data_IF_445216143393
#
_entry.id   IF_445216143393
#
_cell.length_a   1.000
_cell.length_b   1.000
_cell.length_c   1.000
_cell.angle_alpha   90.00
_cell.angle_beta   90.00
_cell.angle_gamma   90.00
#
_symmetry.space_group_name_H-M   'P 1'
#
loop_
_entity.id
_entity.type
_entity.pdbx_description
1 polymer ?
#
# COMPACT_ATOMS: atom_id res chain seq x y z
N UNK A 1 21.33 -33.94 -30.29
CA UNK A 1 22.46 -32.63 -29.59
C UNK A 1 21.11 -32.09 -28.46
N UNK A 2 20.14 -31.62 -28.57
CA UNK A 2 19.65 -30.77 -27.81
C UNK A 2 19.05 -31.28 -26.72
N UNK A 3 18.43 -32.33 -27.00
CA UNK A 3 18.02 -33.29 -25.48
C UNK A 3 19.40 -33.78 -24.64
N UNK A 4 20.67 -33.76 -24.79
CA UNK A 4 21.68 -34.44 -24.36
C UNK A 4 22.28 -33.22 -23.34
N UNK A 5 22.51 -31.84 -24.22
CA UNK A 5 22.80 -30.54 -23.94
C UNK A 5 21.61 -29.76 -22.78
N UNK A 6 20.24 -30.11 -22.81
CA UNK A 6 19.07 -30.47 -21.77
C UNK A 6 19.54 -31.33 -20.33
N UNK A 7 19.55 -32.51 -20.67
CA UNK A 7 19.85 -33.08 -19.65
C UNK A 7 20.84 -32.66 -18.67
N UNK A 8 21.97 -32.27 -19.52
CA UNK A 8 23.29 -31.74 -18.78
C UNK A 8 22.84 -30.52 -18.23
N UNK A 9 22.23 -29.35 -18.59
CA UNK A 9 21.84 -28.34 -17.74
C UNK A 9 21.23 -28.46 -16.89
N UNK A 10 20.13 -29.63 -16.75
CA UNK A 10 19.33 -29.76 -15.78
C UNK A 10 19.63 -30.46 -14.41
N UNK A 11 21.60 -31.23 -14.39
CA UNK A 11 22.43 -31.68 -13.47
C UNK A 11 22.75 -30.42 -12.97
N UNK A 12 22.49 -29.14 -13.08
CA UNK A 12 22.61 -27.88 -12.47
C UNK A 12 21.83 -27.33 -11.38
N UNK A 13 20.45 -27.97 -11.65
CA UNK A 13 18.79 -27.74 -11.12
C UNK A 13 19.27 -27.60 -9.35
N UNK A 14 20.41 -27.24 -8.77
CA UNK A 14 20.88 -27.00 -6.78
C UNK A 14 21.58 -25.49 -7.23
N UNK A 15 22.51 -25.74 -8.19
CA UNK A 15 23.50 -24.60 -8.13
C UNK A 15 22.84 -23.55 -8.63
N UNK A 16 21.84 -23.17 -9.53
CA UNK A 16 21.33 -21.86 -9.94
C UNK A 16 19.96 -22.39 -10.00
N UNK A 17 19.56 -20.46 -9.96
CA UNK A 17 17.84 -20.30 -10.03
C UNK A 17 17.48 -20.97 -11.38
N UNK A 18 16.43 -21.35 -11.37
CA UNK A 18 15.66 -22.03 -12.17
C UNK A 18 15.28 -20.90 -13.32
N UNK A 19 15.61 -19.23 -12.79
CA UNK A 19 15.46 -18.43 -14.31
C UNK A 19 16.17 -18.35 -15.24
N UNK A 20 17.60 -18.37 -14.27
CA UNK A 20 19.15 -18.30 -15.29
C UNK A 20 19.17 -19.74 -15.90
N UNK A 21 18.60 -21.04 -15.51
CA UNK A 21 18.63 -21.75 -15.73
C UNK A 21 18.21 -21.72 -17.54
N UNK A 22 16.52 -21.37 -17.35
CA UNK A 22 15.73 -21.26 -18.66
C UNK A 22 16.17 -20.18 -19.55
N UNK A 23 17.03 -19.00 -19.17
CA UNK A 23 17.64 -18.07 -20.06
C UNK A 23 18.96 -18.61 -20.67
N UNK A 24 19.47 -19.96 -20.40
CA UNK A 24 20.57 -20.18 -20.61
C UNK A 24 20.27 -20.92 -21.80
N UNK A 25 19.30 -21.71 -21.37
CA UNK A 25 18.73 -22.57 -22.39
C UNK A 25 17.97 -21.72 -23.21
N UNK A 26 16.89 -21.05 -23.74
CA UNK A 26 16.97 -19.82 -24.85
C UNK A 26 18.18 -19.07 -25.42
N UNK A 27 18.77 -19.30 -25.11
CA UNK A 27 20.37 -18.19 -25.57
C UNK A 27 21.22 -19.13 -25.93
N UNK A 28 21.54 -20.07 -25.84
CA UNK A 28 22.93 -21.38 -26.31
C UNK A 28 22.32 -21.08 -28.31
N UNK A 29 23.06 -21.36 -28.84
CA UNK A 29 23.39 -21.32 -30.06
C UNK A 29 23.65 -22.86 -30.54
N UNK A 30 22.88 -23.65 -31.46
CA UNK A 30 22.86 -24.87 -31.70
C UNK A 30 24.24 -25.36 -31.86
N UNK A 31 24.82 -25.15 -32.43
CA UNK A 31 26.28 -25.07 -32.91
C UNK A 31 27.20 -25.37 -31.43
N UNK A 32 26.82 -25.36 -30.15
CA UNK A 32 27.83 -25.47 -29.21
C UNK A 32 28.35 -27.14 -29.02
N UNK A 33 29.70 -26.91 -28.95
CA UNK A 33 30.83 -28.29 -28.66
C UNK A 33 30.20 -28.64 -27.29
N UNK A 34 30.39 -29.66 -26.60
CA UNK A 34 29.56 -30.33 -25.14
C UNK A 34 31.06 -29.59 -24.26
N UNK A 35 32.23 -28.96 -24.84
CA UNK A 35 33.44 -28.63 -23.98
C UNK A 35 33.48 -27.32 -23.56
N UNK A 36 32.50 -26.53 -24.39
CA UNK A 36 32.23 -24.70 -24.43
C UNK A 36 30.96 -24.97 -23.71
N UNK A 37 29.99 -25.57 -23.89
CA UNK A 37 28.96 -25.67 -22.73
C UNK A 37 29.67 -25.99 -21.37
N UNK A 38 30.13 -26.80 -21.09
CA UNK A 38 30.84 -26.95 -19.86
C UNK A 38 31.63 -25.78 -19.54
N UNK A 39 32.37 -25.09 -20.08
CA UNK A 39 33.08 -24.07 -19.93
C UNK A 39 32.15 -22.53 -19.40
N UNK A 40 31.07 -22.40 -20.01
CA UNK A 40 30.05 -21.49 -20.04
C UNK A 40 29.19 -21.84 -18.50
N UNK A 41 28.73 -23.16 -18.34
CA UNK A 41 28.23 -22.89 -17.20
C UNK A 41 29.48 -23.57 -16.07
N UNK A 42 30.36 -23.38 -16.22
CA UNK A 42 31.04 -23.28 -14.97
C UNK A 42 31.64 -21.99 -14.88
N UNK A 43 31.41 -20.76 -15.65
CA UNK A 43 32.43 -19.83 -15.08
C UNK A 43 30.74 -19.04 -15.07
N UNK A 44 29.27 -18.92 -15.03
CA UNK A 44 28.22 -18.90 -14.73
C UNK A 44 28.06 -19.32 -13.31
N UNK A 45 28.52 -20.62 -12.70
CA UNK A 45 28.41 -20.70 -11.85
C UNK A 45 29.33 -20.13 -10.71
N UNK A 46 30.52 -19.89 -11.46
CA UNK A 46 31.75 -18.81 -10.43
C UNK A 46 31.29 -17.78 -10.44
N UNK A 47 31.10 -16.59 -11.77
CA UNK A 47 30.35 -15.48 -11.29
C UNK A 47 29.23 -15.87 -10.38
N UNK A 48 28.31 -16.54 -10.72
CA UNK A 48 27.39 -16.43 -9.78
C UNK A 48 27.68 -16.74 -8.06
N UNK A 49 28.58 -17.27 -7.92
CA UNK A 49 28.99 -17.51 -6.29
C UNK A 49 29.65 -16.47 -6.05
N UNK A 50 30.45 -15.61 -7.10
CA UNK A 50 31.30 -14.33 -6.52
C UNK A 50 30.28 -13.74 -6.33
N UNK A 51 29.28 -13.60 -6.93
CA UNK A 51 27.88 -12.45 -6.86
C UNK A 51 27.09 -12.40 -5.68
N UNK A 52 27.30 -13.20 -4.56
CA UNK A 52 26.93 -13.58 -3.67
C UNK A 52 27.59 -12.53 -2.36
N UNK A 53 26.20 -11.80 -1.52
CA UNK A 53 26.71 -11.02 -0.79
C UNK A 53 27.74 -11.54 0.12
N UNK A 54 28.43 -10.83 1.20
CA UNK A 54 29.61 -11.35 2.17
C UNK A 54 28.39 -11.39 3.16
N UNK A 55 28.66 -12.76 3.93
CA UNK A 55 28.48 -12.79 5.66
C UNK A 55 28.79 -11.38 6.33
N UNK A 56 27.95 -10.96 6.72
CA UNK A 56 28.16 -10.08 8.00
C UNK A 56 28.13 -8.49 7.33
N UNK A 57 27.92 -8.82 6.01
CA UNK A 57 27.32 -6.90 5.22
C UNK A 57 26.03 -6.20 6.55
N UNK A 58 26.60 -4.94 6.34
CA UNK A 58 25.32 -3.95 6.96
C UNK A 58 24.37 -3.84 6.20
N UNK A 59 23.59 -5.37 5.56
CA UNK A 59 22.77 -4.36 4.43
C UNK A 59 21.98 -3.59 4.74
N UNK A 60 21.21 -3.70 6.03
CA UNK A 60 20.30 -2.77 6.83
C UNK A 60 20.77 -1.57 6.43
N UNK A 61 21.93 -1.01 7.38
CA UNK A 61 22.20 0.55 6.62
C UNK A 61 22.22 1.07 5.26
N UNK A 62 23.14 -0.04 4.84
CA UNK A 62 23.11 0.31 3.42
C UNK A 62 21.79 0.85 2.39
N UNK A 63 20.75 -0.40 2.62
CA UNK A 63 19.66 0.09 2.11
C UNK A 63 18.75 1.35 2.94
N UNK A 64 18.85 1.65 4.19
CA UNK A 64 18.46 2.67 4.47
C UNK A 64 18.93 3.98 4.04
N UNK A 65 20.33 4.05 3.42
CA UNK A 65 21.51 4.76 2.84
C UNK A 65 20.42 5.27 1.19
N UNK A 66 20.52 3.86 0.31
CA UNK A 66 20.20 4.09 -0.52
C UNK A 66 18.70 4.30 -0.77
N UNK A 67 17.73 3.87 -0.21
CA UNK A 67 16.43 4.29 0.12
C UNK A 67 16.60 6.09 0.05
N UNK A 68 17.57 6.25 0.72
CA UNK A 68 17.05 7.92 1.67
C UNK A 68 18.27 8.42 0.96
N UNK A 69 19.17 8.44 0.10
CA UNK A 69 19.67 9.57 -0.79
C UNK A 69 18.65 10.39 -1.59
N UNK A 70 18.03 9.26 -2.48
CA UNK A 70 17.25 10.15 -3.47
C UNK A 70 16.04 11.02 -3.03
N UNK A 71 16.25 10.43 -1.87
CA UNK A 71 14.60 11.45 -1.02
C UNK A 71 15.62 13.73 -1.38
N UNK A 72 16.89 13.34 -0.99
CA UNK A 72 16.67 14.78 -1.34
C UNK A 72 17.07 15.11 -2.83
N UNK A 73 17.03 14.23 -3.50
CA UNK A 73 17.22 14.60 -5.37
C UNK A 73 15.62 14.72 -5.81
N UNK A 74 14.69 14.16 -5.24
CA UNK A 74 12.97 14.45 -5.13
C UNK A 74 12.39 15.92 -4.02
N UNK A 75 13.08 16.83 -5.36
CA UNK A 75 12.79 17.92 -4.80
C UNK A 75 11.63 19.01 -5.64
N UNK A 76 11.43 18.41 -6.88
CA UNK A 76 10.78 19.60 -7.56
C UNK A 76 9.84 18.90 -8.61
N UNK A 77 9.64 17.41 -8.83
CA UNK A 77 9.05 16.92 -10.59
C UNK A 77 7.18 16.92 -9.43
N UNK A 78 6.34 17.52 -8.88
CA UNK A 78 5.16 17.53 -8.48
C UNK A 78 4.57 18.20 -9.34
N UNK A 79 3.82 18.19 -9.91
CA UNK A 79 2.62 19.00 -11.00
C UNK A 79 3.16 19.21 -12.25
N UNK A 80 2.40 18.12 -13.22
CA UNK A 80 1.53 17.95 -14.53
C UNK A 80 1.86 16.54 -14.92
N UNK A 81 0.97 15.37 -14.39
CA UNK A 81 0.69 14.73 -15.25
C UNK A 81 -0.34 15.36 -16.59
N UNK A 82 -0.02 15.90 -17.78
CA UNK A 82 -0.78 16.36 -18.69
C UNK A 82 -1.59 15.30 -19.24
N UNK A 83 -2.95 15.25 -18.78
CA UNK A 83 -3.98 14.67 -19.33
C UNK A 83 -5.11 14.21 -18.20
N UNK A 84 -5.11 14.11 -16.67
CA UNK A 84 -5.71 13.63 -15.78
C UNK A 84 -5.62 14.47 -14.18
N UNK A 85 -6.30 15.27 -15.09
CA UNK A 85 -6.85 16.94 -14.29
C UNK A 85 -7.54 16.34 -13.30
N UNK A 86 -8.15 15.85 -13.13
CA UNK A 86 -9.65 15.55 -11.91
C UNK A 86 -9.02 14.48 -10.48
N UNK A 87 -7.63 13.94 -10.50
CA UNK A 87 -7.41 12.81 -9.44
C UNK A 87 -6.23 13.43 -8.99
N UNK A 88 -6.03 14.61 -7.85
CA UNK A 88 -4.93 14.79 -7.63
C UNK A 88 -4.38 13.62 -6.69
N UNK A 89 -3.07 13.20 -7.52
CA UNK A 89 -2.60 12.00 -6.52
C UNK A 89 -1.07 12.91 -5.93
N UNK A 90 -1.38 12.05 -4.74
CA UNK A 90 0.36 12.54 -4.04
C UNK A 90 1.52 11.52 -4.64
N UNK A 91 2.41 12.73 -5.15
CA UNK A 91 3.29 11.60 -5.96
C UNK A 91 4.55 12.34 -5.18
N UNK A 92 5.70 11.33 -5.71
CA UNK A 92 6.93 11.70 -5.03
C UNK A 92 7.19 11.29 -3.79
N UNK A 93 7.99 11.86 -2.89
CA UNK A 93 8.55 12.05 -1.50
C UNK A 93 7.76 11.99 -0.68
N UNK A 94 6.57 12.62 -0.52
CA UNK A 94 5.65 12.59 0.73
C UNK A 94 4.86 11.15 0.61
N UNK A 95 4.63 10.77 -0.83
CA UNK A 95 4.26 9.29 -0.63
C UNK A 95 4.78 8.54 0.13
N UNK A 96 6.52 8.14 -0.42
CA UNK A 96 6.77 7.15 0.45
C UNK A 96 7.14 7.47 1.92
N UNK A 97 7.27 8.60 2.10
CA UNK A 97 7.03 9.18 4.04
C UNK A 97 5.45 8.32 4.28
N UNK A 98 4.68 8.52 3.53
CA UNK A 98 3.23 7.94 4.00
C UNK A 98 3.40 6.25 3.99
N UNK A 99 4.13 5.72 3.11
CA UNK A 99 3.88 4.88 2.89
C UNK A 99 4.66 3.91 4.05
N UNK A 100 5.97 4.14 4.08
CA UNK A 100 6.94 4.00 5.18
C UNK A 100 6.45 4.21 6.31
N UNK A 101 6.05 5.36 6.98
CA UNK A 101 5.13 5.50 8.05
C UNK A 101 4.29 4.40 8.33
N UNK A 102 3.20 4.16 7.57
CA UNK A 102 1.95 3.13 7.73
C UNK A 102 1.23 3.69 8.38
N UNK A 103 0.68 5.28 7.43
CA UNK A 103 -0.41 5.94 7.75
C UNK A 103 -1.66 5.16 7.56
N UNK A 104 -2.57 5.24 8.47
CA UNK A 104 -3.97 4.80 8.51
C UNK A 104 -4.51 5.23 7.59
N UNK A 105 -4.33 6.31 7.48
CA UNK A 105 -5.01 7.07 6.61
C UNK A 105 -4.53 8.17 5.33
N UNK A 106 -4.49 7.73 4.56
CA UNK A 106 -3.86 8.16 3.42
C UNK A 106 -4.66 9.35 2.21
N UNK A 107 -3.47 10.14 2.03
CA UNK A 107 -4.26 11.49 1.75
C UNK A 107 -4.75 11.55 0.36
N UNK A 108 -4.64 10.75 -0.49
CA UNK A 108 -5.43 10.27 -1.84
C UNK A 108 -5.34 9.21 -1.82
N UNK A 109 -6.42 8.49 -1.67
CA UNK A 109 -6.65 6.77 -1.45
C UNK A 109 -7.25 7.03 -3.01
N UNK A 110 -6.69 6.22 -3.61
CA UNK A 110 -6.79 5.50 -4.98
C UNK A 110 -6.93 4.03 -5.55
N UNK A 111 -8.07 3.12 -6.19
CA UNK A 111 -7.95 1.88 -6.53
C UNK A 111 -8.23 1.93 -7.83
N UNK A 112 -7.61 0.73 -8.67
CA UNK A 112 -7.46 0.57 -9.56
C UNK A 112 -8.27 -0.50 -9.87
N UNK A 113 -9.60 -0.64 -10.37
CA UNK A 113 -10.54 -1.69 -10.44
C UNK A 113 -10.50 -2.06 -12.11
N UNK A 114 -10.51 -3.14 -12.41
CA UNK A 114 -10.18 -3.69 -13.62
C UNK A 114 -11.75 -4.86 -13.70
N UNK A 115 -11.85 -4.70 -14.89
CA UNK A 115 -12.80 -5.42 -15.10
C UNK A 115 -13.45 -6.56 -15.63
N UNK A 116 -14.39 -7.67 -15.64
CA UNK A 116 -13.90 -9.11 -16.04
C UNK A 116 -14.34 -8.61 -17.53
N UNK A 117 -13.86 -9.68 -18.45
CA UNK A 117 -13.87 -9.31 -19.95
C UNK A 117 -15.47 -9.23 -20.65
N UNK A 118 -16.31 -9.59 -20.19
CA UNK A 118 -17.76 -9.72 -20.58
C UNK A 118 -18.35 -8.07 -20.34
N UNK A 119 -17.65 -7.49 -19.17
CA UNK A 119 -18.21 -6.16 -19.38
C UNK A 119 -17.03 -4.60 -19.76
N UNK A 120 -15.72 -5.48 -20.68
CA UNK A 120 -15.04 -4.29 -21.24
C UNK A 120 -15.83 -3.71 -22.25
N UNK A 121 -17.05 -3.35 -22.60
CA UNK A 121 -17.45 -2.34 -23.41
C UNK A 121 -17.79 -1.10 -22.82
N UNK A 122 -17.37 -0.04 -24.04
CA UNK A 122 -17.53 1.25 -23.01
C UNK A 122 -18.81 1.58 -22.70
N UNK A 123 -20.04 1.31 -23.14
CA UNK A 123 -21.11 1.63 -22.32
C UNK A 123 -21.36 1.07 -20.50
N UNK A 124 -20.90 -0.69 -20.59
CA UNK A 124 -20.66 -1.26 -19.76
C UNK A 124 -20.14 -0.96 -18.77
N UNK A 125 -18.51 -0.04 -18.88
CA UNK A 125 -17.79 0.28 -18.37
C UNK A 125 -18.73 1.69 -17.63
N UNK A 126 -18.99 2.53 -18.45
CA UNK A 126 -19.60 3.81 -17.71
C UNK A 126 -20.90 3.37 -16.59
N UNK A 127 -21.60 2.30 -17.01
CA UNK A 127 -22.72 1.73 -15.70
C UNK A 127 -22.31 1.17 -14.65
N UNK A 128 -20.91 0.67 -14.86
CA UNK A 128 -20.33 0.33 -13.83
C UNK A 128 -19.56 1.48 -13.30
N UNK A 129 -19.26 1.94 -13.58
CA UNK A 129 -18.19 2.83 -12.92
C UNK A 129 -19.32 3.89 -12.05
N UNK A 130 -20.88 4.30 -13.10
CA UNK A 130 -21.84 5.15 -12.12
C UNK A 130 -22.54 4.23 -11.23
N UNK A 131 -22.22 2.95 -11.20
CA UNK A 131 -22.31 2.04 -9.96
C UNK A 131 -21.66 2.17 -8.50
N UNK A 132 -20.55 2.15 -9.06
CA UNK A 132 -18.99 2.28 -7.57
C UNK A 132 -19.00 3.96 -6.86
N UNK A 133 -19.39 4.83 -7.91
CA UNK A 133 -19.37 5.93 -7.26
C UNK A 133 -20.26 6.09 -6.17
N UNK A 134 -19.96 6.64 -5.30
CA UNK A 134 -20.85 7.30 -3.97
C UNK A 134 -21.44 8.34 -4.27
N UNK A 135 -22.77 8.43 -4.65
CA UNK A 135 -23.70 9.56 -4.71
C UNK A 135 -24.36 9.44 -3.09
N UNK A 136 -24.05 10.98 -2.88
CA UNK A 136 -24.78 11.13 -1.54
C UNK A 136 -25.67 12.37 -1.79
N UNK A 137 -26.75 12.52 -1.11
CA UNK A 137 -28.19 13.12 -1.52
C UNK A 137 -27.29 14.85 -1.86
N UNK A 138 -26.83 15.23 -1.12
CA UNK A 138 -26.22 16.70 -1.51
C UNK A 138 -25.85 16.69 -2.99
N UNK A 139 -24.72 15.96 -3.91
CA UNK A 139 -24.40 15.94 -5.24
C UNK A 139 -26.03 16.45 -6.01
N UNK A 140 -27.02 15.05 -5.26
CA UNK A 140 -28.20 15.43 -6.35
C UNK A 140 -29.15 16.08 -6.37
N UNK A 141 -29.07 17.12 -5.04
CA UNK A 141 -29.93 18.49 -4.86
C UNK A 141 -29.30 19.54 -5.59
N UNK A 142 -30.50 20.55 -6.39
CA UNK A 142 -30.76 21.24 -6.91
C UNK A 142 -30.74 22.88 -5.83
N UNK A 143 -31.59 22.18 -4.70
CA UNK A 143 -31.92 22.94 -3.93
C UNK A 143 -32.32 22.73 -2.61
N UNK A 144 -32.18 22.99 -1.58
CA UNK A 144 -32.91 23.09 0.12
C UNK A 144 -32.99 23.79 0.09
N UNK A 145 -34.33 23.96 0.18
CA UNK A 145 -35.36 25.39 1.05
C UNK A 145 -35.82 24.86 2.56
N UNK A 146 -36.13 25.34 3.36
CA UNK A 146 -36.24 25.09 4.96
C UNK A 146 -37.70 26.59 4.99
N UNK A 147 -39.04 25.76 4.80
CA UNK A 147 -40.14 26.48 5.27
C UNK A 147 -40.48 26.40 6.84
N UNK A 148 -40.06 27.32 7.76
CA UNK A 148 -39.91 27.54 8.88
C UNK A 148 -41.26 27.60 9.82
N UNK A 149 -42.02 27.97 9.13
CA UNK A 149 -43.51 27.89 9.31
C UNK A 149 -44.25 26.45 8.79
N UNK A 150 -44.23 26.23 8.05
CA UNK A 150 -44.67 24.95 7.58
C UNK A 150 -43.58 23.57 8.36
N UNK A 151 -42.41 23.57 9.18
CA UNK A 151 -41.53 22.72 9.16
C UNK A 151 -41.41 21.94 8.27
N UNK A 152 -41.58 22.32 7.43
CA UNK A 152 -41.24 21.48 5.51
C UNK A 152 -39.99 21.42 5.51
N UNK A 153 -39.29 20.88 4.73
CA UNK A 153 -38.19 20.92 4.04
C UNK A 153 -37.79 20.46 2.75
N UNK A 154 -38.03 21.10 1.72
CA UNK A 154 -38.28 20.67 0.14
C UNK A 154 -37.00 20.82 -0.34
N UNK A 155 -36.84 19.66 -0.81
CA UNK A 155 -35.41 19.12 -1.60
C UNK A 155 -36.04 19.03 -2.96
N UNK A 156 -35.15 19.57 -4.25
CA UNK A 156 -35.48 20.31 -5.37
C UNK A 156 -34.13 18.77 -5.95
N UNK A 157 -34.94 17.83 -6.76
CA UNK A 157 -33.60 16.76 -7.37
C UNK A 157 -33.03 17.47 -8.92
N UNK A 158 -32.09 17.11 -9.57
CA UNK A 158 -31.84 17.30 -10.64
C UNK A 158 -31.91 16.12 -11.59
N UNK A 159 -32.69 16.10 -12.33
CA UNK A 159 -33.16 15.19 -13.51
C UNK A 159 -31.66 14.96 -14.46
N UNK A 160 -30.81 15.38 -14.24
CA UNK A 160 -29.42 15.10 -15.09
C UNK A 160 -29.21 13.82 -14.62
N UNK A 161 -28.89 13.90 -13.60
CA UNK A 161 -28.22 13.01 -11.95
C UNK A 161 -28.92 11.79 -11.71
N UNK A 162 -30.25 11.85 -11.47
CA UNK A 162 -31.25 10.53 -11.63
C UNK A 162 -31.40 9.82 -12.46
N UNK A 163 -31.37 10.25 -14.11
CA UNK A 163 -31.49 9.58 -15.22
C UNK A 163 -30.20 8.68 -15.50
N UNK A 164 -28.56 9.71 -15.04
CA UNK A 164 -27.46 8.55 -14.95
C UNK A 164 -27.68 7.00 -14.16
N UNK A 165 -28.12 7.50 -13.10
CA UNK A 165 -28.42 6.12 -11.84
C UNK A 165 -29.83 5.25 -11.69
N UNK A 166 -30.20 5.24 -12.89
CA UNK A 166 -31.55 4.59 -12.97
C UNK A 166 -32.43 4.15 -11.60
N UNK A 167 -32.61 5.85 -10.86
CA UNK A 167 -32.97 5.53 -9.96
C UNK A 167 -34.59 6.36 -10.19
N UNK A 168 -35.44 6.05 -9.83
CA UNK A 168 -37.00 7.04 -9.61
C UNK A 168 -36.56 7.82 -8.01
N UNK A 169 -37.57 9.22 -8.44
CA UNK A 169 -37.82 9.98 -6.97
C UNK A 169 -38.39 9.10 -6.10
N UNK A 170 -38.94 8.05 -5.79
CA UNK A 170 -39.32 7.10 -5.26
C UNK A 170 -38.92 6.19 -4.29
N UNK A 171 -37.95 5.75 -4.69
CA UNK A 171 -36.87 5.41 -4.35
C UNK A 171 -35.83 6.36 -3.09
N UNK A 172 -35.69 6.99 -4.06
CA UNK A 172 -34.84 8.57 -3.37
C UNK A 172 -36.23 8.47 -1.85
N UNK A 173 -37.36 8.23 -1.89
CA UNK A 173 -38.18 8.80 -0.51
C UNK A 173 -38.00 7.81 0.35
N UNK A 174 -38.04 6.41 -0.36
CA UNK A 174 -38.20 5.23 0.60
C UNK A 174 -36.63 5.21 1.36
N UNK A 175 -36.04 5.38 0.55
CA UNK A 175 -34.42 5.56 1.85
C UNK A 175 -34.14 6.63 2.42
N UNK A 176 -34.96 7.76 2.07
CA UNK A 176 -34.69 8.76 3.38
C UNK A 176 -35.88 8.19 4.34
N UNK A 177 -36.98 7.62 4.21
CA UNK A 177 -37.86 7.21 5.14
C UNK A 177 -37.30 6.16 6.20
N UNK A 178 -36.36 5.16 5.80
CA UNK A 178 -35.65 4.26 6.13
C UNK A 178 -34.34 4.69 7.09
N UNK A 179 -33.92 5.83 6.89
CA UNK A 179 -32.92 6.27 7.48
C UNK A 179 -33.28 7.24 9.08
N UNK A 180 -34.36 7.87 8.27
CA UNK A 180 -34.57 8.76 9.32
C UNK A 180 -36.09 8.05 9.81
N UNK A 181 -36.26 8.16 11.36
CA UNK A 181 -37.53 7.53 11.85
C UNK A 181 -38.37 8.81 12.83
N UNK A 182 -39.46 9.21 12.10
CA UNK A 182 -40.67 9.97 12.35
C UNK A 182 -40.87 11.18 10.86
N UNK A 183 -40.72 11.02 9.55
CA UNK A 183 -41.01 11.79 8.66
C UNK A 183 -41.48 11.51 7.52
N UNK A 184 -42.76 12.35 7.80
CA UNK A 184 -43.84 12.14 6.15
C UNK A 184 -43.38 12.73 5.05
N UNK A 185 -42.49 11.82 4.25
CA UNK A 185 -42.02 12.27 2.82
C UNK A 185 -43.38 12.17 1.85
N UNK A 186 -43.74 13.21 1.29
CA UNK A 186 -44.33 13.30 -0.13
C UNK A 186 -43.85 13.45 -1.26
N UNK A 187 -43.80 12.83 -2.23
CA UNK A 187 -42.78 13.13 -4.05
C UNK A 187 -43.92 13.73 -4.44
N UNK A 188 -43.29 15.08 -5.40
CA UNK A 188 -44.49 15.73 -6.04
C UNK A 188 -43.44 16.05 -6.92
N UNK A 189 -43.15 15.02 -8.05
CA UNK A 189 -42.48 15.15 -9.03
C UNK A 189 -41.03 14.95 -9.21
N UNK A 190 -39.97 16.58 -9.31
CA UNK A 190 -38.88 16.01 -9.38
C UNK A 190 -38.57 16.96 -7.76
N UNK A 191 -39.66 17.44 -6.95
CA UNK A 191 -39.51 17.75 -5.43
C UNK A 191 -39.91 16.94 -4.54
N UNK A 192 -39.03 16.79 -3.83
CA UNK A 192 -39.68 15.52 -2.16
C UNK A 192 -39.75 16.87 -1.01
N UNK A 193 -40.95 16.99 -0.54
CA UNK A 193 -41.00 17.67 0.84
C UNK A 193 -41.23 16.47 1.88
N UNK A 194 -40.47 16.82 2.51
CA UNK A 194 -40.19 16.13 4.12
C UNK A 194 -40.65 16.81 5.18
N UNK A 195 -41.89 16.15 5.69
CA UNK A 195 -42.43 16.80 7.04
C UNK A 195 -42.26 16.23 8.20
N UNK A 196 -41.80 16.76 9.04
CA UNK A 196 -41.19 16.57 10.65
C UNK A 196 -42.77 16.68 11.48
N UNK A 197 -42.82 15.34 12.00
CA UNK A 197 -44.12 15.10 13.06
C UNK A 197 -43.38 15.05 14.52
N UNK A 198 -42.66 15.96 14.78
CA UNK A 198 -42.15 16.09 16.06
C UNK A 198 -42.96 17.16 17.14
N UNK A 199 -42.41 17.24 17.96
CA UNK A 199 -43.11 18.65 19.19
C UNK A 199 -42.55 19.83 18.20
N UNK A 200 -43.44 20.96 18.79
CA UNK A 200 -42.76 22.12 18.02
C UNK A 200 -41.67 22.91 18.27
N UNK A 201 -40.37 22.70 18.51
CA UNK A 201 -39.99 23.42 19.82
C UNK A 201 -38.71 23.82 19.16
N UNK A 202 -37.73 23.22 18.63
CA UNK A 202 -36.50 23.37 18.13
C UNK A 202 -36.34 23.50 16.56
N UNK A 203 -36.01 24.60 15.50
CA UNK A 203 -35.64 24.96 14.68
C UNK A 203 -34.15 23.97 14.55
N UNK A 204 -33.12 24.43 15.35
CA UNK A 204 -32.05 23.44 15.73
C UNK A 204 -32.10 21.73 15.42
N UNK A 205 -33.84 21.30 15.64
CA UNK A 205 -33.30 19.82 15.05
C UNK A 205 -33.78 19.94 13.37
N UNK A 206 -34.55 20.63 13.23
CA UNK A 206 -34.87 20.84 11.30
C UNK A 206 -33.35 20.69 10.86
N UNK A 207 -32.45 22.00 11.21
CA UNK A 207 -30.99 22.06 10.84
C UNK A 207 -30.36 20.30 10.81
N UNK A 208 -30.13 19.84 11.84
CA UNK A 208 -29.59 18.72 12.58
C UNK A 208 -30.56 17.63 11.25
N UNK A 209 -31.52 17.67 11.54
CA UNK A 209 -32.17 16.34 10.06
C UNK A 209 -31.60 17.04 8.47
N UNK A 210 -31.61 18.22 8.21
CA UNK A 210 -30.74 18.71 6.96
C UNK A 210 -29.47 18.28 7.01
N UNK A 211 -28.84 18.29 8.01
CA UNK A 211 -27.66 17.78 7.58
C UNK A 211 -27.23 16.35 7.64
N UNK A 212 -28.20 15.52 8.44
CA UNK A 212 -28.63 13.98 8.29
C UNK A 212 -28.77 13.78 6.58
N UNK A 213 -29.68 14.48 6.48
CA UNK A 213 -30.40 14.17 4.66
C UNK A 213 -29.34 14.33 3.82
N UNK A 214 -28.64 15.28 4.05
CA UNK A 214 -27.66 15.52 3.24
C UNK A 214 -26.45 14.34 3.00
N UNK A 215 -25.89 13.90 4.04
CA UNK A 215 -25.09 12.68 4.17
C UNK A 215 -25.73 11.49 3.77
N UNK A 216 -26.90 11.09 3.59
CA UNK A 216 -27.78 9.85 3.52
C UNK A 216 -27.08 9.78 1.58
N UNK A 217 -26.60 8.63 1.81
CA UNK A 217 -25.94 7.71 0.75
C UNK A 217 -27.46 7.07 0.14
N UNK A 218 -27.75 7.26 -1.77
CA UNK A 218 -28.41 7.12 -2.32
C UNK A 218 -28.43 5.32 -3.11
N UNK A 219 -26.55 5.19 -3.49
CA UNK A 219 -26.34 4.58 -4.42
C UNK A 219 -24.66 4.67 -4.21
N UNK A 220 -23.86 4.08 -4.63
CA UNK A 220 -22.67 3.17 -4.53
C UNK A 220 -21.87 2.82 -3.47
N UNK A 221 -20.32 2.14 -3.90
CA UNK A 221 -19.89 1.92 -2.48
C UNK A 221 -19.24 2.95 -1.96
N UNK A 222 -19.45 3.00 -0.26
CA UNK A 222 -18.49 3.88 0.39
C UNK A 222 -17.52 3.92 0.71
N UNK A 223 -16.88 5.44 0.58
CA UNK A 223 -16.07 5.98 0.49
C UNK A 223 -14.88 6.41 -1.18
N UNK A 224 -15.79 5.98 -2.38
CA UNK A 224 -15.56 6.15 -3.88
C UNK A 224 -16.39 7.38 -4.00
N UNK A 225 -15.50 8.50 -3.60
CA UNK A 225 -16.13 9.92 -4.26
C UNK A 225 -16.10 10.34 -5.87
N UNK A 226 -15.10 9.76 -6.55
CA UNK A 226 -15.27 10.20 -7.49
C UNK A 226 -14.35 8.60 -8.56
N UNK A 227 -15.17 8.64 -9.53
CA UNK A 227 -14.74 7.33 -10.64
C UNK A 227 -14.36 8.18 -11.74
N UNK A 228 -13.30 7.50 -12.46
CA UNK A 228 -12.44 7.83 -13.93
C UNK A 228 -12.31 6.74 -14.86
N UNK A 229 -13.16 6.15 -15.96
CA UNK A 229 -12.90 4.87 -16.47
C UNK A 229 -11.89 5.62 -17.63
N UNK A 230 -10.55 4.91 -17.55
CA UNK A 230 -9.23 5.29 -18.64
C UNK A 230 -8.91 3.79 -19.30
N UNK A 231 -8.63 4.38 -20.35
CA UNK A 231 -8.44 3.27 -21.76
C UNK A 231 -6.56 2.84 -21.37
N UNK A 232 -6.69 1.70 -21.30
CA UNK A 232 -5.07 1.47 -21.09
C UNK A 232 -4.71 0.04 -22.28
N UNK A 233 -3.99 0.31 -23.19
CA UNK A 233 -4.30 -0.33 -24.25
C UNK A 233 -5.59 -0.92 -24.93
N UNK A 234 -5.94 -2.14 -24.90
CA UNK A 234 -7.39 -2.75 -25.63
C UNK A 234 -8.31 -2.89 -24.69
N UNK A 235 -7.89 -2.48 -22.75
CA UNK A 235 -8.90 -2.68 -21.68
C UNK A 235 -9.26 -1.03 -20.84
N UNK A 236 -9.86 -1.40 -20.77
CA UNK A 236 -11.09 -0.15 -19.71
C UNK A 236 -10.86 -0.90 -18.55
N UNK A 237 -9.84 0.42 -17.78
CA UNK A 237 -9.68 0.21 -16.21
C UNK A 237 -10.38 1.43 -15.69
N UNK A 238 -10.97 1.23 -14.77
CA UNK A 238 -11.79 2.56 -13.66
C UNK A 238 -11.23 2.38 -12.62
N UNK A 239 -10.67 3.90 -12.56
CA UNK A 239 -9.84 4.56 -11.31
C UNK A 239 -10.30 5.27 -10.39
N UNK A 240 -10.54 4.86 -9.17
CA UNK A 240 -11.14 5.85 -8.23
C UNK A 240 -10.40 6.43 -7.42
N UNK A 241 -11.22 7.51 -7.05
CA UNK A 241 -10.59 8.43 -5.83
C UNK A 241 -11.42 8.27 -4.65
N UNK A 242 -10.62 7.76 -4.12
CA UNK A 242 -11.74 6.73 -2.58
C UNK A 242 -11.18 5.22 -2.75
N UNK A 243 -11.18 4.55 -1.76
CA UNK A 243 -10.65 2.98 -1.45
C UNK A 243 -12.02 2.25 -0.56
N UNK A 244 -12.34 1.35 -1.30
CA UNK A 244 -13.38 0.51 -0.44
C UNK A 244 -13.24 -1.00 -1.22
N UNK A 245 -11.93 -1.63 -1.08
CA UNK A 245 -11.79 -2.74 -1.50
C UNK A 245 -12.74 -3.98 -1.48
N UNK A 246 -13.03 -4.29 0.02
CA UNK A 246 -14.05 -5.17 0.55
C UNK A 246 -15.15 -5.19 0.01
N UNK A 247 -16.10 -4.21 -0.38
CA UNK A 247 -17.39 -3.97 -1.30
C UNK A 247 -17.14 -3.87 -2.53
N UNK A 248 -16.18 -3.54 -3.27
CA UNK A 248 -16.11 -3.29 -4.49
C UNK A 248 -15.37 -4.61 -5.15
N UNK A 249 -14.88 -6.03 -4.06
CA UNK A 249 -14.41 -7.11 -4.65
C UNK A 249 -15.86 -8.23 -4.47
N UNK A 250 -16.63 -7.80 -3.94
CA UNK A 250 -18.03 -7.98 -3.78
C UNK A 250 -18.94 -8.31 -5.19
N UNK A 251 -18.74 -7.26 -5.80
CA UNK A 251 -19.64 -6.60 -7.15
C UNK A 251 -19.30 -7.60 -8.03
N UNK A 252 -20.49 -8.12 -9.29
CA UNK A 252 -20.00 -9.30 -10.16
C UNK A 252 -19.50 -8.71 -11.36
N UNK A 253 -19.22 -7.26 -11.54
CA UNK A 253 -18.86 -7.33 -12.93
C UNK A 253 -17.08 -6.64 -12.56
N UNK A 254 -16.48 -6.90 -11.68
CA UNK A 254 -15.22 -6.48 -11.07
C UNK A 254 -14.51 -7.81 -11.35
N UNK A 255 -13.02 -7.82 -11.91
CA UNK A 255 -12.37 -8.82 -11.39
C UNK A 255 -11.35 -8.94 -10.48
N UNK A 256 -11.74 -9.47 -9.41
CA UNK A 256 -11.02 -9.43 -8.02
C UNK A 256 -9.95 -10.07 -8.11
N UNK A 257 -8.97 -10.70 -9.69
CA UNK A 257 -7.64 -10.94 -9.11
C UNK A 257 -6.80 -10.10 -9.52
N UNK A 258 -6.99 -9.04 -10.57
CA UNK A 258 -6.60 -7.56 -10.69
C UNK A 258 -6.79 -6.80 -9.98
N UNK A 259 -8.46 -6.28 -9.37
CA UNK A 259 -7.95 -4.98 -8.57
C UNK A 259 -7.31 -4.91 -7.90
N UNK A 260 -6.57 -3.60 -7.45
CA UNK A 260 -5.55 -3.31 -6.79
C UNK A 260 -6.10 -1.68 -6.29
N UNK A 261 -5.33 -1.46 -4.68
CA UNK A 261 -5.66 -0.31 -3.79
C UNK A 261 -4.61 0.22 -3.29
N UNK A 262 -4.12 1.31 -3.20
CA UNK A 262 -2.61 2.24 -2.80
C UNK A 262 -3.07 2.40 -1.37
N UNK A 263 -4.01 1.90 -0.70
CA UNK A 263 -4.74 1.59 1.01
C UNK A 263 -3.69 0.24 1.54
N UNK A 264 -2.76 0.32 2.28
CA UNK A 264 -1.80 -1.02 2.91
C UNK A 264 -2.70 -1.48 3.75
N UNK A 265 -3.54 -0.53 4.65
CA UNK A 265 -4.59 -1.33 5.65
C UNK A 265 -5.63 -2.49 5.41
N UNK A 266 -5.92 -1.60 4.29
CA UNK A 266 -7.28 -2.16 3.36
C UNK A 266 -6.97 -3.46 2.75
N UNK A 267 -5.84 -3.51 2.17
CA UNK A 267 -5.38 -4.80 1.35
C UNK A 267 -4.58 -5.70 2.82
N UNK A 268 -4.06 -5.18 3.72
CA UNK A 268 -4.16 -6.67 5.02
C UNK A 268 -5.04 -7.18 5.43
N UNK A 269 -5.93 -6.42 5.70
CA UNK A 269 -7.62 -6.85 6.25
C UNK A 269 -8.12 -7.50 5.22
N UNK A 270 -8.10 -7.21 3.81
CA UNK A 270 -9.09 -7.55 3.05
C UNK A 270 -8.50 -9.26 2.24
N UNK A 271 -7.09 -8.92 1.98
CA UNK A 271 -6.47 -10.19 1.35
C UNK A 271 -5.05 -10.51 2.02
N UNK A 272 -4.83 -9.76 3.45
CA UNK A 272 -3.67 -10.67 4.23
C UNK A 272 -2.45 -9.91 4.15
N UNK A 273 -1.37 -10.47 4.92
CA UNK A 273 -0.43 -9.34 5.27
C UNK A 273 0.85 -9.50 3.59
N UNK A 274 1.02 -10.56 3.14
CA UNK A 274 2.06 -11.16 2.46
C UNK A 274 1.55 -10.03 0.87
N UNK A 275 -0.42 -9.98 0.97
CA UNK A 275 -0.44 -9.11 0.20
C UNK A 275 -0.42 -7.55 -0.03
N UNK A 276 -0.37 -7.51 1.57
CA UNK A 276 0.05 -5.78 1.70
C UNK A 276 1.99 -5.73 1.65
N UNK A 277 3.01 -6.58 2.09
CA UNK A 277 3.97 -6.76 1.54
C UNK A 277 4.14 -6.34 0.16
N UNK A 278 3.44 -7.39 -0.80
CA UNK A 278 3.78 -7.08 -2.25
C UNK A 278 3.51 -5.53 -2.66
N UNK A 279 1.96 -4.80 -1.57
CA UNK A 279 1.74 -3.82 -2.12
C UNK A 279 2.81 -2.92 -1.96
N UNK A 280 3.08 -2.44 -0.62
CA UNK A 280 3.94 -1.63 -0.15
C UNK A 280 5.59 -1.84 -1.24
N UNK A 281 5.63 -2.79 -1.95
CA UNK A 281 7.05 -2.97 -2.78
C UNK A 281 6.33 -2.61 -3.90
N UNK A 282 5.31 -2.97 -4.74
CA UNK A 282 4.89 -2.07 -6.06
C UNK A 282 4.86 -0.70 -5.84
N UNK A 283 4.08 -0.17 -4.91
CA UNK A 283 4.17 1.05 -4.79
C UNK A 283 4.97 2.21 -4.45
N UNK A 284 6.06 1.18 -3.74
CA UNK A 284 7.27 1.98 -3.77
C UNK A 284 8.36 2.17 -4.73
N UNK A 285 8.28 0.94 -5.47
CA UNK A 285 8.95 0.77 -6.76
C UNK A 285 8.12 1.62 -7.73
N UNK A 286 6.95 2.08 -7.81
CA UNK A 286 5.63 2.98 -8.82
C UNK A 286 6.68 4.14 -8.80
N UNK A 287 6.76 4.76 -7.05
CA UNK A 287 7.11 6.33 -6.72
C UNK A 287 8.18 6.21 -7.26
N UNK A 288 9.09 5.60 -7.01
CA UNK A 288 10.89 5.79 -7.64
C UNK A 288 10.85 5.86 -9.39
N UNK A 289 10.34 4.40 -10.00
CA UNK A 289 10.31 4.58 -11.55
C UNK A 289 9.34 6.14 -12.08
N UNK A 290 8.22 6.64 -11.45
CA UNK A 290 7.94 8.24 -11.39
C UNK A 290 8.73 8.85 -11.38
N UNK A 291 9.65 8.93 -10.41
CA UNK A 291 11.25 10.45 -10.67
C UNK A 291 11.92 9.87 -11.41
N UNK A 292 11.86 8.60 -12.16
CA UNK A 292 13.05 8.39 -13.54
C UNK A 292 14.23 7.56 -12.18
N UNK A 293 14.60 7.75 -11.13
CA UNK A 293 15.15 7.11 -10.48
C UNK A 293 15.27 5.66 -10.15
N UNK A 294 16.64 5.09 -10.02
CA UNK A 294 16.58 3.52 -9.89
C UNK A 294 17.22 2.95 -8.36
N UNK A 295 16.62 2.52 -7.81
CA UNK A 295 16.92 1.44 -6.51
C UNK A 295 16.70 0.33 -6.83
N UNK A 296 17.85 -0.42 -6.02
CA UNK A 296 17.93 -2.03 -6.47
C UNK A 296 16.34 -2.73 -5.29
N UNK A 297 15.53 -3.21 -6.45
CA UNK A 297 14.41 -4.40 -5.70
C UNK A 297 14.81 -4.88 -4.22
N UNK A 298 15.88 -4.86 -4.07
CA UNK A 298 16.31 -5.67 -3.06
C UNK A 298 16.20 -4.82 -1.60
N UNK A 299 16.59 -4.13 -1.61
CA UNK A 299 16.57 -2.35 -0.82
C UNK A 299 15.17 -2.39 0.02
N UNK A 300 13.92 -2.70 -1.39
CA UNK A 300 12.79 -2.07 -1.11
C UNK A 300 12.39 -3.40 -0.74
N UNK A 301 12.56 -4.75 -0.49
CA UNK A 301 12.22 -5.96 -0.36
C UNK A 301 12.46 -6.10 1.00
N UNK A 302 13.62 -5.52 1.40
CA UNK A 302 14.16 -5.46 2.54
C UNK A 302 13.70 -4.88 3.80
N UNK A 303 12.57 -3.74 3.27
CA UNK A 303 12.00 -2.80 4.25
C UNK A 303 10.61 -2.97 4.28
N UNK A 304 10.04 -3.78 3.21
CA UNK A 304 8.90 -4.63 3.11
C UNK A 304 8.52 -5.50 3.85
N UNK A 305 9.61 -6.36 4.01
CA UNK A 305 9.81 -7.41 4.81
C UNK A 305 9.79 -7.46 6.30
N UNK A 306 10.66 -6.16 6.93
CA UNK A 306 10.54 -5.40 7.70
C UNK A 306 9.69 -4.86 8.35
N UNK A 307 8.76 -4.33 7.40
CA UNK A 307 7.12 -3.50 7.90
C UNK A 307 6.43 -5.04 8.04
N UNK A 308 6.50 -5.78 7.94
CA UNK A 308 5.33 -7.08 7.48
C UNK A 308 5.51 -8.22 8.54
N UNK A 309 7.11 -8.66 8.84
CA UNK A 309 7.41 -9.67 9.50
C UNK A 309 7.10 -10.32 10.92
N UNK A 310 6.35 -9.12 11.57
CA UNK A 310 5.88 -9.67 12.60
C UNK A 310 4.10 -10.05 12.53
N UNK A 311 3.91 -10.03 11.29
CA UNK A 311 1.90 -10.64 11.18
C UNK A 311 1.61 -9.69 11.06
N UNK A 312 1.90 -8.14 11.04
CA UNK A 312 1.16 -6.96 11.32
C UNK A 312 1.48 -6.05 10.60
N UNK A 313 1.26 -5.06 9.59
CA UNK A 313 1.82 -3.99 8.86
C UNK A 313 2.22 -2.39 9.83
N UNK A 314 3.66 -2.95 10.21
CA UNK A 314 4.02 -1.69 11.58
C UNK A 314 5.33 -0.41 10.28
N UNK A 315 5.06 0.60 10.73
CA UNK A 315 5.65 1.56 10.02
C UNK A 315 7.28 1.65 10.55
N UNK A 316 8.18 2.51 10.19
CA UNK A 316 9.42 2.54 10.43
C UNK A 316 9.52 3.86 11.67
N UNK A 317 8.53 3.83 11.98
CA UNK A 317 8.68 5.01 13.42
C UNK A 317 8.75 4.28 14.82
N UNK A 318 8.70 5.60 15.72
CA UNK A 318 8.98 4.98 17.20
C UNK A 318 7.64 4.36 17.11
N UNK A 319 6.58 4.49 16.85
CA UNK A 319 5.56 3.49 17.45
C UNK A 319 5.30 2.28 16.85
N UNK A 320 6.15 1.82 15.89
CA UNK A 320 6.40 0.80 14.94
C UNK A 320 7.38 0.01 15.34
N UNK A 321 8.30 -0.56 13.97
CA UNK A 321 9.72 -1.33 13.86
C UNK A 321 10.49 -0.86 15.36
N UNK A 322 10.90 0.60 15.36
CA UNK A 322 12.22 1.31 16.03
C UNK A 322 11.44 0.93 17.95
N UNK A 323 10.22 1.14 18.52
CA UNK A 323 9.44 0.98 19.20
C UNK A 323 9.67 -0.92 19.93
N UNK A 324 9.36 -1.59 19.13
CA UNK A 324 9.91 -3.18 19.70
C UNK A 324 11.22 -3.60 19.54
N UNK A 325 12.26 -2.58 19.24
CA UNK A 325 13.37 -2.95 19.32
C UNK A 325 13.66 -3.54 21.20
N UNK A 326 14.72 -4.35 21.49
CA UNK A 326 14.91 -5.40 22.50
C UNK A 326 15.55 -4.58 23.50
N UNK A 327 17.11 -4.05 23.19
CA UNK A 327 17.72 -3.32 23.48
C UNK A 327 16.88 -2.00 24.01
N UNK A 328 17.13 -1.79 25.44
CA UNK A 328 16.60 -0.18 25.86
C UNK A 328 17.60 1.00 25.52
N UNK A 329 18.97 0.93 25.36
CA UNK A 329 19.34 1.66 25.26
C UNK A 329 19.19 2.24 23.77
N UNK A 330 19.35 1.53 22.43
CA UNK A 330 18.61 1.45 21.62
C UNK A 330 17.50 2.63 20.99
N UNK A 331 16.72 2.03 21.67
CA UNK A 331 15.47 2.76 22.20
C UNK A 331 15.23 4.44 22.14
N UNK A 332 16.24 4.34 23.47
CA UNK A 332 16.59 5.58 24.58
C UNK A 332 17.65 6.64 23.42
N UNK A 333 18.28 6.51 23.07
CA UNK A 333 18.85 7.14 21.63
C UNK A 333 18.53 7.63 20.81
N UNK A 334 16.70 7.07 20.26
CA UNK A 334 16.51 7.20 18.94
C UNK A 334 15.47 8.39 19.08
N UNK A 335 14.53 8.35 20.22
CA UNK A 335 13.71 9.56 20.52
C UNK A 335 12.98 8.90 22.31
N UNK A 336 12.56 10.38 22.74
CA UNK A 336 11.79 10.00 24.21
C UNK A 336 13.07 9.52 25.26
N UNK A 337 14.15 9.42 25.34
CA UNK A 337 15.00 8.83 26.57
C UNK A 337 14.51 8.53 28.03
N UNK A 338 14.02 9.76 28.54
CA UNK A 338 14.11 9.38 30.04
C UNK A 338 12.14 8.42 30.24
N UNK A 339 11.60 7.90 29.11
CA UNK A 339 10.52 7.42 29.47
C UNK A 339 10.81 5.95 29.05
N UNK A 340 11.81 5.71 28.40
CA UNK A 340 12.10 4.29 28.11
C UNK A 340 13.03 3.80 29.31
N UNK A 341 13.78 4.34 29.93
CA UNK A 341 14.68 4.51 30.98
C UNK A 341 14.15 3.78 32.16
N UNK A 342 13.09 5.25 32.70
CA UNK A 342 12.19 5.00 33.88
C UNK A 342 11.14 2.91 33.42
N UNK A 343 10.42 3.33 32.19
CA UNK A 343 9.62 2.16 32.19
C UNK A 343 10.62 1.15 32.28
N UNK A 344 11.86 0.71 31.70
CA UNK A 344 12.64 -0.13 31.70
C UNK A 344 13.11 -0.78 33.05
N UNK A 345 12.85 0.13 34.03
CA UNK A 345 13.34 0.27 35.35
C UNK A 345 12.33 -0.25 36.14
N UNK A 346 11.19 0.59 35.55
CA UNK A 346 10.14 -0.05 36.79
C UNK A 346 10.00 -2.05 36.41
N UNK A 347 10.16 -2.48 35.03
CA UNK A 347 9.79 -4.11 35.13
C UNK A 347 11.14 -4.37 35.41
N UNK A 348 12.32 -4.05 35.33
CA UNK A 348 13.46 -4.56 35.65
C UNK A 348 14.04 -5.18 34.02
N UNK A 349 14.36 -4.91 33.16
CA UNK A 349 14.38 -5.30 31.44
C UNK A 349 16.08 -4.91 31.84
N UNK A 350 16.46 -5.88 30.87
CA UNK A 350 18.09 -6.11 31.15
C UNK A 350 17.98 -5.84 29.43
N UNK A 351 19.37 -5.35 29.29
CA UNK A 351 19.64 -4.92 27.72
C UNK A 351 20.94 -6.02 27.47
N UNK A 352 20.97 -7.02 26.63
CA UNK A 352 21.79 -7.82 25.89
C UNK A 352 22.78 -7.11 25.35
N UNK A 353 22.82 -6.36 24.91
CA UNK A 353 24.15 -5.15 24.25
C UNK A 353 24.17 -6.11 22.76
N UNK A 354 23.01 -6.82 22.12
CA UNK A 354 23.27 -7.68 20.15
C UNK A 354 23.22 -6.35 18.69
N UNK A 355 22.92 -5.07 19.73
CA UNK A 355 22.43 -4.17 18.18
C UNK A 355 23.91 -3.42 18.00
N UNK A 356 24.07 -2.82 17.37
CA UNK A 356 25.15 -1.56 16.62
C UNK A 356 25.06 -0.37 17.89
N UNK A 357 23.77 0.16 18.08
CA UNK A 357 23.67 1.26 18.76
C UNK A 357 24.29 1.05 20.04
N UNK A 358 24.04 0.59 21.18
CA UNK A 358 24.32 -0.27 22.40
C UNK A 358 26.12 -0.34 22.64
N UNK A 359 26.35 -1.18 21.65
CA UNK A 359 27.87 -1.01 21.34
C UNK A 359 28.69 -0.42 21.41
N UNK A 360 28.42 0.60 20.39
CA UNK A 360 28.93 1.66 20.17
C UNK A 360 28.75 2.93 21.15
N UNK A 361 27.89 3.10 21.92
CA UNK A 361 27.73 3.49 23.18
C UNK A 361 28.91 3.34 24.13
N UNK A 362 28.58 2.26 24.51
CA UNK A 362 29.53 1.53 25.53
C UNK A 362 30.91 1.45 25.56
N UNK A 363 31.75 2.11 23.95
CA UNK A 363 32.68 1.72 23.32
C UNK A 363 33.00 0.31 23.45
N UNK A 364 31.95 -0.74 23.07
CA UNK A 364 32.19 -2.40 22.33
C UNK A 364 32.50 -2.20 20.65
N UNK A 365 33.02 -3.40 20.52
CA UNK A 365 33.40 -3.58 19.10
C UNK A 365 31.59 -4.38 18.49
N UNK A 366 30.90 -3.31 17.28
CA UNK A 366 29.86 -3.44 16.66
C UNK A 366 29.66 -4.97 16.53
N UNK A 367 29.10 -6.10 15.95
CA UNK A 367 28.39 -7.09 16.11
C UNK A 367 28.14 -7.26 14.85
N UNK A 368 28.72 -6.75 13.96
CA UNK A 368 28.56 -6.74 12.45
C UNK A 368 29.78 -6.09 11.87
N UNK A 369 30.11 -6.45 10.07
CA UNK A 369 31.10 -6.63 9.29
C UNK A 369 32.60 -7.46 9.89
N UNK A 370 33.67 -6.79 10.52
CA UNK A 370 34.55 -7.49 11.13
C UNK A 370 34.79 -7.71 12.24
N UNK A 371 33.87 -7.26 13.12
CA UNK A 371 33.62 -7.55 14.56
C UNK A 371 32.33 -9.00 14.85
N UNK A 372 32.07 -9.66 13.62
CA UNK A 372 31.74 -10.92 13.60
C UNK A 372 32.59 -12.16 14.00
N UNK A 373 33.71 -12.18 12.79
CA UNK A 373 34.54 -13.22 12.69
C UNK A 373 35.51 -13.48 13.73
N UNK A 374 35.83 -14.36 14.48
CA UNK A 374 36.45 -14.92 15.76
C UNK A 374 37.54 -15.57 15.15
N UNK A 375 38.84 -14.83 15.53
CA UNK A 375 40.12 -15.38 14.89
C UNK A 375 40.34 -16.33 16.21
N UNK A 376 40.90 -17.94 15.36
CA UNK A 376 41.38 -19.36 16.56
C UNK A 376 42.50 -19.14 15.83
N UNK A 377 44.11 -19.27 16.40
CA UNK A 377 44.97 -19.42 16.46
C UNK A 377 45.77 -20.78 17.03
N UNK A 378 46.13 -21.66 16.21
CA UNK A 378 46.76 -22.72 17.27
C UNK A 378 48.15 -22.45 17.85
N UNK A 379 48.69 -22.08 18.37
CA UNK A 379 49.86 -21.62 19.31
C UNK A 379 50.62 -23.03 18.84
N UNK A 380 51.46 -22.90 18.45
CA UNK A 380 52.99 -23.97 18.54
C UNK A 380 54.04 -23.22 19.06
N UNK A 381 54.16 -23.80 20.22
CA UNK A 381 55.35 -23.08 21.14
C UNK A 381 55.24 -23.70 22.77
N UNK A 382 55.78 -24.56 23.10
CA UNK A 382 55.91 -24.72 24.81
C UNK A 382 56.04 -23.33 25.03
N UNK A 383 54.76 -22.97 26.03
CA UNK A 383 55.18 -21.87 26.86
C UNK A 383 56.17 -21.77 28.05
N UNK A 384 57.23 -21.26 27.53
CA UNK A 384 58.38 -20.64 28.35
C UNK A 384 57.40 -20.26 29.61
N UNK A 385 57.62 -20.65 30.40
CA UNK A 385 57.44 -20.89 32.07
C UNK A 385 57.79 -19.17 32.34
N UNK A 386 57.17 -18.17 31.98
CA UNK A 386 57.66 -16.93 32.51
C UNK A 386 57.89 -16.92 33.70
N UNK A 387 58.98 -16.97 34.31
CA UNK A 387 59.56 -16.47 35.79
C UNK A 387 59.68 -14.90 35.27
N UNK A 388 58.78 -14.16 35.30
CA UNK A 388 59.18 -12.55 36.14
C UNK A 388 57.68 -11.94 36.40
#
# INVERSE_FOLDING_TARGET
MRKAHEEFIDGYEGKLPLKMINEVKANIPDDITKETLEKIMEQIVSRYNESKVHAGEAIGIITSQSIGEPGTQMTLDTFHFAGVSEMNVTVGLPRIIEIFDARKTISTPLMEVFLKPQYNKPEAVKKVALHLKETKIEETVAEIAINILDQTLTIQLKKNILEGLEMKPSDVSALIKAKVKKLNVKTEGDTIIVTYEGKPEEVKEIYLIKEKIKNIRLRGVKGIRQVLPVKRGEEYVILTAGTNLKDVLEQEEVDAKRTTTNDIYEIREVLGIEAARQAVLNEVDKVIEAQGLNINVRHIMLVADMMCGNGEVKGITRYGVIGEKASVLARASFETPIKHIIDASLIGERDELNSVIENVLINQTVPLGTGLPGLVVKVKGEAKDGKE
#
